data_IF_578375078819
#
_entry.id   IF_578375078819
#
_cell.length_a   1.000
_cell.length_b   1.000
_cell.length_c   1.000
_cell.angle_alpha   90.00
_cell.angle_beta   90.00
_cell.angle_gamma   90.00
#
_symmetry.space_group_name_H-M   'P 1'
#
loop_
_entity.id
_entity.type
_entity.pdbx_description
1 polymer ?
#
# COMPACT_ATOMS: atom_id res chain seq x y z
N UNK A 1 13.93 19.32 -4.47
CA UNK A 1 13.88 17.68 -4.75
C UNK A 1 13.75 16.45 -4.06
N UNK A 2 13.30 15.88 -3.19
CA UNK A 2 13.79 14.94 -2.62
C UNK A 2 13.89 13.92 -3.63
N UNK A 3 15.03 13.04 -3.79
CA UNK A 3 14.79 12.03 -4.19
C UNK A 3 14.65 10.82 -4.46
N UNK A 4 13.68 10.73 -4.77
CA UNK A 4 12.63 9.35 -4.46
C UNK A 4 14.01 7.82 -5.11
N UNK A 5 14.39 7.43 -4.02
CA UNK A 5 15.40 6.41 -4.31
C UNK A 5 15.19 5.66 -5.00
N UNK A 6 16.03 5.52 -5.87
CA UNK A 6 15.91 4.19 -7.50
C UNK A 6 15.38 2.62 -6.10
N UNK A 7 14.75 2.34 -6.79
CA UNK A 7 14.48 0.97 -6.00
C UNK A 7 15.71 0.10 -6.14
N UNK A 8 16.69 0.20 -5.37
CA UNK A 8 17.82 -1.30 -5.26
C UNK A 8 17.54 -2.27 -5.22
N UNK A 9 16.87 -3.32 -5.67
CA UNK A 9 16.79 -4.56 -5.81
C UNK A 9 17.77 -5.22 -5.07
N UNK A 10 18.30 -5.37 -3.57
CA UNK A 10 19.00 -6.00 -3.02
C UNK A 10 18.99 -6.98 -2.80
N UNK A 11 18.79 -8.32 -3.19
CA UNK A 11 19.65 -9.37 -2.84
C UNK A 11 19.81 -10.52 -4.13
N UNK A 12 21.06 -10.69 -4.61
CA UNK A 12 20.78 -11.59 -5.74
C UNK A 12 20.38 -12.98 -5.12
N UNK A 13 19.61 -13.24 -6.38
CA UNK A 13 18.69 -14.69 -6.37
C UNK A 13 17.77 -14.69 -5.53
N UNK A 14 17.02 -13.25 -5.30
CA UNK A 14 15.29 -13.19 -5.39
C UNK A 14 14.78 -13.29 -6.79
N UNK A 15 13.91 -13.61 -7.01
CA UNK A 15 12.97 -13.56 -8.25
C UNK A 15 12.29 -12.17 -7.88
N UNK A 16 12.89 -11.23 -8.73
CA UNK A 16 12.42 -9.98 -8.74
C UNK A 16 10.31 -9.74 -8.90
N UNK A 17 10.22 -9.06 -8.52
CA UNK A 17 8.88 -8.86 -9.36
C UNK A 17 8.77 -8.08 -10.81
N UNK A 18 8.26 -9.51 -11.49
CA UNK A 18 8.29 -9.18 -12.60
C UNK A 18 7.02 -8.27 -13.02
N UNK A 19 7.69 -6.54 -13.56
CA UNK A 19 6.38 -5.23 -14.08
C UNK A 19 5.26 -5.67 -14.10
N UNK A 20 5.29 -7.23 -15.07
CA UNK A 20 4.00 -7.13 -15.90
C UNK A 20 2.92 -7.53 -15.16
N UNK A 21 2.84 -7.91 -13.93
CA UNK A 21 1.87 -8.44 -13.13
C UNK A 21 1.38 -7.33 -12.14
N UNK A 22 1.39 -6.02 -12.72
CA UNK A 22 0.81 -5.36 -12.16
C UNK A 22 -0.19 -4.46 -12.87
N UNK A 23 0.17 -4.22 -14.09
CA UNK A 23 -0.47 -3.92 -15.52
C UNK A 23 -1.86 -5.06 -15.47
N UNK A 24 -1.97 -5.61 -15.55
CA UNK A 24 -2.86 -6.87 -15.48
C UNK A 24 -3.72 -6.65 -14.26
N UNK A 25 -3.47 -6.62 -13.03
CA UNK A 25 -4.44 -6.28 -11.85
C UNK A 25 -5.12 -5.19 -11.73
N UNK A 26 -4.25 -4.23 -12.45
CA UNK A 26 -4.62 -2.42 -12.59
C UNK A 26 -6.24 -2.73 -13.31
N UNK A 27 -5.85 -3.34 -14.64
CA UNK A 27 -6.99 -3.77 -15.56
C UNK A 27 -8.25 -4.57 -14.94
N UNK A 28 -7.95 -5.34 -14.45
CA UNK A 28 -8.61 -5.98 -13.46
C UNK A 28 -9.78 -5.14 -12.28
N UNK A 29 -8.51 -4.37 -11.12
CA UNK A 29 -9.08 -3.35 -10.48
C UNK A 29 -10.15 -2.70 -11.37
N UNK A 30 -9.96 -1.89 -12.27
CA UNK A 30 -10.46 -1.31 -13.10
C UNK A 30 -12.26 -1.57 -13.50
N UNK A 31 -12.11 -2.79 -13.80
CA UNK A 31 -12.98 -3.43 -14.44
C UNK A 31 -14.20 -4.21 -13.58
N UNK A 32 -13.13 -4.13 -12.35
CA UNK A 32 -14.44 -3.94 -10.64
C UNK A 32 -15.14 -3.00 -10.57
N UNK A 33 -14.19 -1.80 -10.23
CA UNK A 33 -15.22 -0.92 -10.11
C UNK A 33 -15.69 -0.48 -11.09
N UNK A 34 -15.83 -0.53 -12.21
CA UNK A 34 -16.64 -0.17 -13.17
C UNK A 34 -18.39 -0.59 -12.95
N UNK A 35 -18.71 -1.85 -12.63
CA UNK A 35 -19.34 -3.05 -12.91
C UNK A 35 -19.88 -2.11 -11.20
N UNK A 36 -19.54 -1.50 -10.20
CA UNK A 36 -19.84 -1.28 -8.44
C UNK A 36 -20.28 0.27 -8.59
N UNK A 37 -20.45 0.82 -9.38
CA UNK A 37 -20.97 2.20 -9.49
C UNK A 37 -22.20 2.60 -9.01
N UNK A 38 -21.78 3.21 -7.46
CA UNK A 38 -22.57 3.21 -6.31
C UNK A 38 -22.70 2.67 -5.07
N UNK A 39 -21.66 1.93 -5.13
CA UNK A 39 -21.08 1.20 -3.53
C UNK A 39 -20.08 2.55 -2.78
N UNK A 40 -20.85 2.78 -1.66
CA UNK A 40 -20.08 4.08 -0.64
C UNK A 40 -18.77 3.60 -0.54
N UNK A 41 -18.65 2.15 0.07
CA UNK A 41 -17.26 1.56 0.65
C UNK A 41 -16.99 0.48 -0.72
N UNK A 42 -15.64 0.70 -0.97
CA UNK A 42 -15.32 -0.55 -2.04
C UNK A 42 -14.26 -0.99 -1.19
N UNK A 43 -13.60 -0.99 -0.57
CA UNK A 43 -12.50 -1.04 0.43
C UNK A 43 -13.04 -0.94 2.31
N UNK A 44 -12.24 -2.31 2.87
CA UNK A 44 -12.89 -1.68 4.04
C UNK A 44 -12.00 -2.42 4.86
N UNK A 45 -11.48 -1.49 6.20
CA UNK A 45 -10.58 -1.62 7.02
C UNK A 45 -10.67 -2.83 7.76
N UNK A 46 -9.32 -3.43 7.38
CA UNK A 46 -8.93 -5.10 7.90
C UNK A 46 -9.62 -5.13 9.43
N UNK A 47 -10.33 -6.20 9.57
CA UNK A 47 -10.78 -6.19 11.27
C UNK A 47 -9.28 -6.96 11.68
N UNK A 48 -8.99 -6.35 13.25
CA UNK A 48 -8.02 -7.42 14.09
C UNK A 48 -8.85 -7.86 14.32
N UNK A 49 -7.98 -9.49 14.47
CA UNK A 49 -8.75 -10.52 15.19
C UNK A 49 -8.55 -10.03 16.22
N UNK A 50 -9.67 -10.84 17.23
CA UNK A 50 -9.74 -9.83 18.81
C UNK A 50 -8.69 -11.84 19.25
N UNK A 51 -7.44 -10.72 19.88
CA UNK A 51 -6.57 -11.73 20.58
C UNK A 51 -7.08 -12.15 21.67
N UNK A 52 -7.78 -14.33 21.38
CA UNK A 52 -8.02 -14.50 22.41
C UNK A 52 -6.49 -15.68 23.13
N UNK A 53 -6.59 -15.09 24.41
CA UNK A 53 -6.03 -15.87 25.18
C UNK A 53 -4.38 -16.09 24.76
N UNK A 54 -4.00 -15.01 24.15
CA UNK A 54 -2.25 -15.44 23.64
C UNK A 54 -1.81 -14.48 24.97
N UNK A 55 -0.35 -15.16 26.20
CA UNK A 55 -0.24 -14.26 26.76
C UNK A 55 0.79 -12.94 26.23
N UNK A 56 0.33 -11.77 26.39
CA UNK A 56 0.59 -10.34 25.97
C UNK A 56 2.17 -10.12 26.23
N UNK A 57 2.76 -10.37 25.03
CA UNK A 57 4.23 -10.25 24.83
C UNK A 57 4.14 -8.69 24.44
N UNK A 58 4.10 -7.89 25.21
CA UNK A 58 3.93 -5.92 25.23
C UNK A 58 5.04 -5.78 24.28
N UNK A 59 5.53 -5.96 23.06
CA UNK A 59 6.40 -5.74 22.00
C UNK A 59 5.36 -4.53 21.68
N UNK A 60 6.75 -3.62 21.95
CA UNK A 60 5.62 -1.86 21.35
C UNK A 60 5.65 -1.29 19.84
N UNK A 61 4.67 -2.01 19.36
CA UNK A 61 4.49 -1.67 17.86
C UNK A 61 5.01 -0.02 17.45
N UNK A 62 5.97 -0.29 16.86
CA UNK A 62 6.44 1.35 16.34
C UNK A 62 5.49 1.80 15.82
N UNK A 63 4.16 1.55 15.81
CA UNK A 63 3.17 2.26 14.17
C UNK A 63 1.85 1.47 14.25
N UNK A 64 0.94 2.31 14.72
CA UNK A 64 -0.45 1.84 14.17
C UNK A 64 -0.54 1.35 13.19
N UNK A 65 -0.42 1.02 11.95
CA UNK A 65 -0.86 0.65 10.77
C UNK A 65 0.03 -0.63 10.62
N UNK A 66 -1.21 -1.46 9.69
CA UNK A 66 -0.14 -2.80 9.24
C UNK A 66 0.74 -2.04 7.91
N UNK A 67 1.86 -3.40 7.78
CA UNK A 67 2.46 -3.17 6.84
C UNK A 67 3.96 -2.01 6.75
N UNK A 68 3.79 -0.92 8.01
CA UNK A 68 4.32 0.38 8.26
C UNK A 68 5.03 0.21 9.17
N UNK A 69 6.64 0.64 9.10
CA UNK A 69 7.91 0.43 10.08
C UNK A 69 8.21 1.67 10.42
N UNK A 70 8.45 2.03 11.60
CA UNK A 70 9.03 3.52 12.21
C UNK A 70 10.70 3.09 11.91
N UNK A 71 11.31 3.94 10.84
CA UNK A 71 12.84 3.60 10.82
C UNK A 71 13.15 5.25 11.27
N UNK A 72 14.27 5.24 12.90
CA UNK A 72 14.32 6.70 12.94
C UNK A 72 13.42 7.41 13.03
N UNK A 73 13.77 8.39 12.14
CA UNK A 73 12.49 9.78 11.53
C UNK A 73 11.62 9.72 10.96
N UNK A 74 11.88 7.92 10.00
CA UNK A 74 10.66 8.33 9.09
C UNK A 74 10.32 6.52 8.84
N UNK A 75 9.07 6.61 8.48
CA UNK A 75 7.77 5.87 7.78
C UNK A 75 8.29 4.74 6.84
N UNK A 76 8.56 3.54 6.73
CA UNK A 76 8.75 2.66 5.53
C UNK A 76 7.57 1.97 5.68
N UNK A 77 6.71 2.39 4.29
CA UNK A 77 6.31 0.88 3.88
C UNK A 77 6.82 -0.02 3.26
N UNK A 78 6.20 -1.51 3.77
CA UNK A 78 6.74 -3.39 3.40
C UNK A 78 5.68 -3.44 2.75
N UNK A 79 5.84 -4.09 1.98
CA UNK A 79 4.71 -5.41 1.30
C UNK A 79 5.14 -6.54 1.37
N UNK A 80 4.53 -7.46 1.30
CA UNK A 80 5.08 -9.15 1.77
C UNK A 80 4.61 -9.92 0.22
N UNK A 81 5.67 -10.32 -0.52
CA UNK A 81 5.42 -10.37 -1.85
C UNK A 81 5.82 -11.99 -1.77
N UNK A 82 5.46 -13.20 -2.00
CA UNK A 82 5.83 -14.41 -1.81
C UNK A 82 6.76 -15.20 -0.96
N UNK A 83 5.92 -14.09 0.37
CA UNK A 83 6.68 -14.55 1.54
C UNK A 83 7.97 -13.80 1.85
N UNK A 84 8.17 -12.77 1.15
CA UNK A 84 9.52 -11.70 0.91
C UNK A 84 8.86 -10.48 1.22
N UNK A 85 9.68 -9.90 2.65
CA UNK A 85 9.43 -8.31 2.87
C UNK A 85 9.90 -7.43 1.43
N UNK A 86 9.26 -6.92 0.72
CA UNK A 86 9.69 -6.16 -0.56
C UNK A 86 9.32 -4.29 0.08
N UNK A 87 10.84 -3.71 0.18
CA UNK A 87 10.27 -1.91 0.56
C UNK A 87 10.28 -1.37 -0.94
N UNK A 88 9.25 -0.62 -0.09
CA UNK A 88 7.90 0.16 -1.35
C UNK A 88 8.44 1.43 -1.16
N UNK A 89 8.70 2.05 -0.09
CA UNK A 89 8.99 3.35 -0.10
C UNK A 89 9.24 3.63 1.22
N UNK A 90 9.73 5.10 1.91
CA UNK A 90 9.65 5.66 2.75
C UNK A 90 9.15 6.87 2.43
N UNK A 91 8.65 7.48 3.83
CA UNK A 91 7.71 8.90 4.11
C UNK A 91 8.09 9.65 5.53
N UNK A 92 7.99 10.73 5.67
CA UNK A 92 8.27 11.67 6.79
C UNK A 92 7.00 11.51 7.79
N UNK A 93 5.46 11.07 7.23
CA UNK A 93 4.62 10.81 8.10
C UNK A 93 3.77 9.44 7.53
N UNK A 94 3.61 8.78 9.21
CA UNK A 94 2.97 7.30 9.32
C UNK A 94 1.97 7.37 7.99
N UNK A 95 0.59 8.03 8.03
CA UNK A 95 -0.51 8.19 7.39
C UNK A 95 0.14 8.00 6.16
N UNK A 96 1.28 8.48 5.12
CA UNK A 96 1.43 8.45 3.56
C UNK A 96 2.12 6.98 4.03
N UNK A 97 2.54 6.47 4.33
CA UNK A 97 3.32 4.86 4.68
C UNK A 97 2.38 3.99 4.58
N UNK A 98 1.33 3.99 5.09
CA UNK A 98 -0.26 3.27 5.69
C UNK A 98 -1.03 3.45 4.28
N UNK A 99 -1.10 4.64 3.46
CA UNK A 99 -1.91 4.75 2.00
C UNK A 99 -0.95 4.36 1.08
N UNK A 100 0.33 4.10 1.01
CA UNK A 100 1.15 3.66 -0.09
C UNK A 100 1.07 1.87 0.30
N UNK A 101 0.70 1.55 1.60
CA UNK A 101 0.66 0.40 1.43
C UNK A 101 -0.72 -0.70 0.71
N UNK A 102 -1.84 0.72 0.98
CA UNK A 102 -2.89 -0.26 1.05
C UNK A 102 -2.94 0.35 -0.81
N UNK A 103 -2.53 0.95 -1.01
CA UNK A 103 -2.33 1.03 -2.81
C UNK A 103 -1.79 -0.31 -3.27
N UNK A 104 -0.87 -0.62 -2.91
CA UNK A 104 -0.09 -2.00 -3.31
C UNK A 104 -0.26 -3.11 -2.96
N UNK A 105 -1.65 -3.25 -1.54
CA UNK A 105 -1.85 -3.99 -1.27
C UNK A 105 -3.43 -4.66 -2.26
N UNK A 106 -3.92 -3.23 -2.92
CA UNK A 106 -5.12 -3.18 -3.28
C UNK A 106 -4.35 -4.28 -5.17
N UNK A 107 -3.21 -3.46 -5.36
CA UNK A 107 -2.83 -3.96 -6.63
C UNK A 107 -2.62 -5.50 -6.66
N UNK A 108 -2.00 -5.95 -5.85
CA UNK A 108 -1.56 -7.30 -5.66
C UNK A 108 -2.49 -8.23 -4.91
N UNK A 109 -3.84 -7.89 -4.33
CA UNK A 109 -4.44 -8.80 -4.15
C UNK A 109 -5.92 -8.44 -4.28
N UNK A 110 -6.48 -7.52 -5.04
CA UNK A 110 -7.81 -7.12 -5.51
C UNK A 110 -8.30 -7.26 -4.46
N UNK A 111 -9.87 -7.98 -4.56
CA UNK A 111 -10.80 -7.75 -3.36
C UNK A 111 -10.38 -8.41 -2.36
N UNK A 112 -9.55 -8.92 -2.09
CA UNK A 112 -8.79 -10.07 -0.58
C UNK A 112 -7.86 -8.72 0.21
N UNK A 113 -7.48 -8.36 -0.45
CA UNK A 113 -6.54 -6.53 -0.20
C UNK A 113 -6.66 -6.44 1.32
N UNK A 114 -5.86 -6.61 2.13
CA UNK A 114 -5.88 -5.64 3.71
C UNK A 114 -5.45 -4.50 3.72
N UNK A 115 -6.69 -3.51 3.40
CA UNK A 115 -6.46 -1.93 3.53
C UNK A 115 -6.14 -1.76 5.19
N UNK A 116 -5.79 -0.27 5.44
CA UNK A 116 -5.63 0.11 6.75
C UNK A 116 -6.62 1.04 6.63
N UNK A 117 -7.22 1.76 5.74
CA UNK A 117 -8.38 3.10 5.24
C UNK A 117 -9.51 1.99 4.95
N UNK A 118 -10.82 3.10 4.57
CA UNK A 118 -11.53 2.63 3.98
C UNK A 118 -11.44 4.06 2.33
N UNK A 119 -11.67 3.13 1.33
CA UNK A 119 -11.74 3.57 0.35
C UNK A 119 -12.63 3.20 -0.96
N UNK A 120 -13.39 4.66 -1.18
CA UNK A 120 -14.35 4.67 -2.23
C UNK A 120 -14.00 4.01 -3.70
N UNK A 121 -15.06 4.05 -4.20
CA UNK A 121 -14.44 3.95 -6.12
C UNK A 121 -13.52 4.74 -6.44
N UNK A 122 -14.35 6.15 -6.28
CA UNK A 122 -13.43 6.95 -6.35
C UNK A 122 -11.95 7.28 -6.00
N UNK A 123 -11.77 7.28 -4.59
CA UNK A 123 -10.55 7.21 -4.32
C UNK A 123 -9.82 6.58 -5.37
N UNK A 124 -9.81 5.14 -5.25
CA UNK A 124 -8.98 4.23 -5.74
C UNK A 124 -8.81 4.72 -7.41
N UNK A 125 -9.59 5.10 -7.96
CA UNK A 125 -9.56 5.84 -9.16
C UNK A 125 -8.26 6.71 -9.53
N UNK A 126 -8.68 7.54 -8.70
CA UNK A 126 -7.66 8.52 -8.23
C UNK A 126 -6.19 8.55 -8.20
N UNK A 127 -5.92 7.35 -7.23
CA UNK A 127 -4.94 6.75 -7.00
C UNK A 127 -4.22 5.80 -7.75
N UNK A 128 -4.71 5.31 -8.89
CA UNK A 128 -4.70 4.85 -10.19
C UNK A 128 -4.11 5.94 -11.20
N UNK A 129 -5.05 6.79 -11.32
CA UNK A 129 -4.65 7.43 -12.29
C UNK A 129 -2.93 8.42 -11.61
N UNK A 130 -2.63 9.09 -10.46
CA UNK A 130 -1.85 9.17 -9.93
C UNK A 130 -0.43 8.35 -10.20
N UNK A 131 -0.69 7.53 -10.32
CA UNK A 131 0.48 5.90 -9.92
C UNK A 131 0.61 6.37 -11.76
N UNK A 132 0.01 6.41 -12.71
CA UNK A 132 0.09 5.98 -14.66
C UNK A 132 0.63 7.43 -14.59
N UNK A 133 0.44 8.74 -14.03
CA UNK A 133 0.86 10.11 -14.17
C UNK A 133 2.56 10.22 -13.83
N UNK A 134 2.71 9.65 -12.58
CA UNK A 134 4.17 9.13 -12.49
C UNK A 134 5.22 8.23 -12.69
N UNK A 135 4.87 7.31 -13.65
CA UNK A 135 5.61 6.62 -14.23
C UNK A 135 5.13 5.38 -13.80
N UNK A 136 4.26 4.79 -13.42
CA UNK A 136 4.31 3.37 -12.22
C UNK A 136 4.94 3.35 -11.21
N UNK A 137 4.65 4.99 -10.78
CA UNK A 137 4.68 4.80 -8.81
C UNK A 137 4.31 5.61 -8.19
N UNK A 138 3.72 5.31 -6.99
CA UNK A 138 2.40 5.52 -6.14
C UNK A 138 2.76 7.21 -5.66
N UNK A 139 2.33 8.12 -5.42
CA UNK A 139 2.58 9.76 -4.80
C UNK A 139 1.94 9.93 -3.87
N UNK A 140 1.73 9.38 -2.79
CA UNK A 140 0.85 9.36 -2.00
C UNK A 140 0.38 11.25 -1.16
N UNK A 141 1.53 12.07 -1.57
CA UNK A 141 1.07 13.60 -1.02
C UNK A 141 0.21 13.80 -2.07
N UNK A 142 -0.04 13.55 -2.99
CA UNK A 142 -0.66 14.16 -4.18
C UNK A 142 -2.47 13.72 -4.29
N UNK A 143 -2.43 12.81 -3.37
CA UNK A 143 -3.59 12.14 -3.06
C UNK A 143 -4.49 12.49 -1.98
N UNK A 144 -3.60 12.93 -0.41
CA UNK A 144 -3.71 13.31 0.64
C UNK A 144 -4.07 14.84 0.23
N UNK A 145 -3.36 16.27 -0.27
CA UNK A 145 -3.01 17.01 -1.12
C UNK A 145 -2.36 17.81 0.00
N UNK A 146 -1.50 17.35 0.87
CA UNK A 146 -0.37 17.73 1.70
C UNK A 146 0.50 17.79 0.58
N UNK A 147 1.16 19.03 0.59
CA UNK A 147 2.24 20.06 0.38
C UNK A 147 3.40 19.58 1.46
N UNK A 148 4.58 19.23 0.60
CA UNK A 148 5.92 19.50 1.30
C UNK A 148 6.45 20.47 2.18
#
# INVERSE_FOLDING_TARGET
MPAYGQFTAYSKGAKCIEVQDFEENIETLLSLLSSQLGSVTYFSVAKKKSQACKRKIVSKRRSQYTGVTKNSSNYQALIVINGKKTYVGSYTQEILAAITFDFYSMLLHNKKAMTNFSYTADDVLKMVENFRAHGNKFNPYDFVGVQN
#
